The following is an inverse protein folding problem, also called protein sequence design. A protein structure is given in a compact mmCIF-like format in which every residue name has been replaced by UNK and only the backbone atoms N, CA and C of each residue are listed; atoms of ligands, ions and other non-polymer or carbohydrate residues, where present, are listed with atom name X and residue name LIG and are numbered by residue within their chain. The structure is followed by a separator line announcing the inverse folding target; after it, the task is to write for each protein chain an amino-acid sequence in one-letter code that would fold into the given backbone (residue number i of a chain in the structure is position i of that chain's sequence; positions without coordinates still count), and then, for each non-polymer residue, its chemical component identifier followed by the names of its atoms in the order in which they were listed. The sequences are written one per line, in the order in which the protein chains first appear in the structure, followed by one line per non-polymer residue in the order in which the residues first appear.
data_IF_334844064892
#
_entry.id   IF_334844064892
#
_cell.length_a   1.000
_cell.length_b   1.000
_cell.length_c   1.000
_cell.angle_alpha   90.00
_cell.angle_beta   90.00
_cell.angle_gamma   90.00
#
_symmetry.space_group_name_H-M   'P 1'
#
loop_
_entity.id
_entity.type
_entity.pdbx_description
1 polymer ?
#
# COMPACT_ATOMS: atom_id res chain seq x y z
N UNK A 1 6.26 10.02 -2.23
CA UNK A 1 6.92 9.74 -1.15
C UNK A 1 7.12 9.53 0.15
N UNK A 2 7.08 11.14 0.60
CA UNK A 2 7.41 11.21 2.29
C UNK A 2 6.07 11.05 2.96
N UNK A 3 4.57 11.63 2.84
CA UNK A 3 3.82 10.65 3.46
C UNK A 3 3.36 9.39 3.53
N UNK A 4 3.57 8.99 2.76
CA UNK A 4 3.77 6.86 2.81
C UNK A 4 4.64 6.92 3.64
N UNK A 5 6.02 7.09 3.83
CA UNK A 5 7.29 6.92 4.34
C UNK A 5 6.50 7.02 5.77
N UNK A 6 5.95 7.99 6.06
CA UNK A 6 5.29 9.10 7.56
C UNK A 6 4.25 7.68 7.88
N UNK A 7 3.35 7.44 7.09
CA UNK A 7 2.41 5.88 6.95
C UNK A 7 3.17 5.20 7.94
N UNK A 8 3.82 4.65 7.14
CA UNK A 8 4.82 3.48 7.29
C UNK A 8 5.07 3.57 8.54
N UNK A 9 5.74 4.46 8.79
CA UNK A 9 6.36 4.57 10.45
C UNK A 9 5.49 4.87 11.40
N UNK A 10 4.48 5.88 11.01
CA UNK A 10 3.60 5.43 12.43
C UNK A 10 2.63 3.87 12.70
N UNK A 11 2.40 3.18 11.22
CA UNK A 11 2.86 1.70 10.99
C UNK A 11 2.88 0.56 12.22
N UNK A 12 4.76 0.57 11.97
CA UNK A 12 5.89 0.27 12.36
C UNK A 12 5.10 0.47 14.61
N UNK A 13 5.11 1.75 14.43
CA UNK A 13 4.92 2.31 16.27
C UNK A 13 3.89 1.11 16.26
N UNK A 14 2.52 1.63 15.88
CA UNK A 14 1.21 1.03 16.07
C UNK A 14 1.46 -0.38 16.08
N UNK A 15 1.95 -1.47 15.32
CA UNK A 15 2.12 -2.75 15.38
C UNK A 15 3.08 -2.98 16.88
N UNK A 16 4.12 -2.59 17.09
CA UNK A 16 5.28 -2.37 18.24
C UNK A 16 4.15 -2.18 19.38
N UNK A 17 3.53 -1.24 19.32
CA UNK A 17 3.02 -0.86 20.80
C UNK A 17 1.35 -1.63 21.11
N UNK A 18 0.97 -2.36 19.51
CA UNK A 18 -0.17 -3.39 20.12
C UNK A 18 0.19 -4.52 20.61
N UNK A 19 1.90 -5.13 20.37
CA UNK A 19 2.03 -6.12 21.12
C UNK A 19 2.49 -6.12 22.38
N UNK A 20 3.17 -4.36 22.50
CA UNK A 20 3.71 -4.44 23.92
C UNK A 20 2.08 -3.94 25.19
N UNK A 21 1.09 -3.84 24.57
CA UNK A 21 -0.20 -3.66 25.35
C UNK A 21 -1.27 -5.08 25.71
N UNK A 22 -1.19 -6.08 24.87
CA UNK A 22 -1.48 -7.20 24.46
C UNK A 22 -2.42 -7.26 23.31
N UNK A 23 -2.54 -6.46 22.63
CA UNK A 23 -3.59 -6.46 21.57
C UNK A 23 -2.88 -6.96 20.32
N UNK A 24 -1.83 -7.49 20.37
CA UNK A 24 -1.16 -8.37 19.10
C UNK A 24 -2.07 -9.31 18.63
N UNK A 25 -3.14 -9.74 19.57
CA UNK A 25 -4.00 -10.79 19.10
C UNK A 25 -4.89 -10.40 17.54
N UNK A 26 -5.21 -9.10 17.67
CA UNK A 26 -5.78 -8.14 16.40
C UNK A 26 -4.96 -8.17 15.14
N UNK A 27 -3.60 -8.71 15.28
CA UNK A 27 -2.45 -8.84 14.31
C UNK A 27 -2.43 -9.89 13.85
N UNK A 28 -2.38 -10.14 12.35
CA UNK A 28 -1.81 -11.53 12.21
C UNK A 28 -0.47 -11.97 12.17
N UNK A 29 0.01 -12.85 12.73
CA UNK A 29 1.33 -13.06 12.60
C UNK A 29 2.52 -12.83 11.45
N UNK A 30 1.78 -12.64 9.92
CA UNK A 30 2.50 -12.22 9.39
C UNK A 30 2.41 -10.97 8.75
N UNK A 31 1.84 -10.08 9.73
CA UNK A 31 1.97 -8.57 10.19
C UNK A 31 2.96 -7.80 9.12
N UNK A 32 4.14 -8.75 9.54
CA UNK A 32 5.40 -7.48 8.73
C UNK A 32 5.66 -8.06 7.64
N UNK A 33 4.95 -9.83 6.87
CA UNK A 33 5.50 -9.90 5.32
C UNK A 33 3.81 -8.99 4.73
N UNK A 34 3.24 -8.70 5.00
CA UNK A 34 1.88 -7.61 4.92
C UNK A 34 2.67 -6.37 4.89
N UNK A 35 3.13 -5.96 5.50
CA UNK A 35 3.81 -4.01 5.34
C UNK A 35 4.84 -3.94 4.20
N UNK A 36 5.84 -5.28 4.26
CA UNK A 36 6.53 -5.42 3.17
C UNK A 36 6.20 -5.09 1.90
N UNK A 37 5.32 -5.90 1.64
CA UNK A 37 4.35 -5.83 0.31
C UNK A 37 3.68 -5.01 0.25
N UNK A 38 2.93 -3.68 1.27
CA UNK A 38 2.77 -2.66 0.81
C UNK A 38 3.86 -1.35 0.47
N UNK A 39 4.59 -1.60 1.27
CA UNK A 39 5.99 -0.61 1.27
C UNK A 39 6.73 -0.67 -0.37
N UNK A 40 6.87 -1.94 -0.43
CA UNK A 40 7.30 -2.51 -1.54
C UNK A 40 6.58 -2.02 -2.84
N UNK A 41 5.11 -2.10 -3.20
CA UNK A 41 3.96 -1.80 -3.67
C UNK A 41 4.32 -0.24 -4.24
N UNK A 42 4.28 0.41 -2.74
CA UNK A 42 4.16 1.94 -3.00
C UNK A 42 5.51 2.62 -3.10
N UNK A 43 6.88 2.16 -3.32
CA UNK A 43 7.92 2.27 -3.74
C UNK A 43 7.74 2.14 -5.26
N UNK A 44 7.25 0.68 -5.86
CA UNK A 44 6.60 0.66 -6.99
C UNK A 44 6.07 1.82 -7.67
N UNK A 45 4.97 1.92 -7.28
CA UNK A 45 3.65 3.28 -7.41
C UNK A 45 4.27 4.50 -7.81
N UNK A 46 4.80 4.83 -6.57
CA UNK A 46 6.06 6.28 -6.71
C UNK A 46 6.71 6.06 -7.95
N UNK A 47 7.87 4.89 -8.16
CA UNK A 47 8.32 4.69 -9.59
C UNK A 47 7.63 5.02 -11.11
N UNK A 48 6.18 4.06 -11.40
CA UNK A 48 5.71 4.46 -12.35
C UNK A 48 4.97 5.64 -12.57
N UNK A 49 4.86 6.56 -11.09
CA UNK A 49 3.97 7.25 -11.72
C UNK A 49 5.15 9.06 -12.00
N UNK A 50 6.89 8.38 -11.38
CA UNK A 50 7.59 9.21 -12.05
C UNK A 50 7.68 9.27 -13.58
N UNK A 51 7.74 8.32 -14.12
CA UNK A 51 8.32 7.62 -15.24
C UNK A 51 6.69 8.34 -16.25
N UNK A 52 5.68 8.13 -15.85
CA UNK A 52 4.56 8.86 -16.16
C UNK A 52 4.62 10.18 -16.40
N UNK A 53 4.72 11.01 -15.39
CA UNK A 53 5.46 12.14 -15.38
C UNK A 53 6.22 13.15 -16.78
N UNK A 54 7.13 11.93 -16.90
CA UNK A 54 7.99 12.70 -17.85
C UNK A 54 7.72 12.58 -18.81
N UNK A 55 6.42 11.94 -19.51
CA UNK A 55 6.24 11.58 -20.90
C UNK A 55 4.92 12.89 -20.95
N UNK A 56 5.23 13.92 -20.83
CA UNK A 56 4.23 15.05 -20.89
C UNK A 56 2.38 14.28 -21.39
N UNK A 57 1.69 14.20 -20.01
CA UNK A 57 0.54 14.77 -19.90
C UNK A 57 -0.45 14.49 -21.50
N UNK A 58 -0.66 13.49 -22.22
CA UNK A 58 -1.89 12.78 -22.74
C UNK A 58 -1.95 11.62 -22.24
N UNK A 59 -1.56 10.74 -21.50
CA UNK A 59 -2.11 9.75 -21.23
C UNK A 59 -2.18 9.39 -19.66
N UNK A 60 -2.00 10.40 -19.08
CA UNK A 60 -1.66 10.20 -17.66
C UNK A 60 -2.63 9.42 -16.54
N UNK A 61 -3.74 9.83 -16.61
CA UNK A 61 -5.26 9.14 -16.47
C UNK A 61 -5.26 7.93 -16.63
N UNK A 62 -5.26 7.34 -18.00
CA UNK A 62 -5.10 5.96 -17.97
C UNK A 62 -3.92 5.30 -17.47
N UNK A 63 -2.43 5.82 -17.52
CA UNK A 63 -1.26 5.09 -17.06
C UNK A 63 -1.39 4.96 -15.24
N UNK A 64 -2.20 6.19 -14.68
CA UNK A 64 -2.57 6.10 -13.47
C UNK A 64 -3.44 4.63 -13.07
N UNK A 65 -4.80 4.56 -13.86
CA UNK A 65 -5.73 3.52 -13.69
C UNK A 65 -5.18 2.05 -14.24
N UNK A 66 -4.31 1.71 -15.00
CA UNK A 66 -3.31 0.88 -15.07
C UNK A 66 -2.27 0.53 -14.15
N UNK A 67 -1.80 1.55 -13.53
CA UNK A 67 -1.14 1.03 -12.19
C UNK A 67 -1.76 0.69 -10.61
N UNK A 68 -3.26 1.53 -10.87
CA UNK A 68 -4.19 0.60 -9.72
C UNK A 68 -4.75 -0.56 -10.09
N UNK A 69 -4.70 -1.06 -11.22
CA UNK A 69 -5.43 -2.25 -11.71
C UNK A 69 -4.07 -3.36 -11.42
N UNK A 70 -2.93 -2.78 -12.00
CA UNK A 70 -1.81 -3.98 -11.20
C UNK A 70 -1.28 -4.09 -9.94
N UNK A 71 -2.12 -3.06 -9.43
CA UNK A 71 -2.05 -3.41 -7.58
C UNK A 71 -2.96 -4.37 -7.37
N UNK A 72 -3.77 -4.45 -8.45
CA UNK A 72 -5.31 -5.59 -7.77
C UNK A 72 -5.01 -6.55 -7.92
N UNK A 73 -4.27 -7.10 -9.12
CA UNK A 73 -3.43 -8.22 -9.46
C UNK A 73 -2.72 -8.49 -8.28
N UNK A 74 -1.51 -8.07 -8.21
CA UNK A 74 -0.48 -7.90 -7.33
C UNK A 74 -0.89 -8.40 -6.15
N UNK A 75 -2.36 -7.57 -5.44
CA UNK A 75 -2.67 -7.87 -3.93
C UNK A 75 -3.52 -9.51 -4.43
N UNK A 76 -3.95 -9.46 -5.15
CA UNK A 76 -4.74 -10.80 -5.22
C UNK A 76 -3.51 -12.11 -4.96
N UNK A 77 -2.64 -11.93 -6.05
CA UNK A 77 -1.08 -12.81 -6.60
C UNK A 77 -0.83 -13.00 -5.09
N UNK A 78 -0.38 -12.06 -4.52
CA UNK A 78 0.23 -12.25 -3.29
C UNK A 78 -0.73 -12.83 -2.35
N UNK A 79 -2.05 -12.73 -2.03
CA UNK A 79 -2.44 -12.97 -0.91
C UNK A 79 -3.19 -14.76 -1.18
N UNK A 80 -3.43 -15.09 -3.04
CA UNK A 80 -3.17 -16.18 -3.16
C UNK A 80 -2.02 -17.31 -3.12
N UNK A 81 -0.80 -16.94 -3.35
CA UNK A 81 0.28 -17.45 -2.76
C UNK A 81 0.60 -17.41 -1.14
N UNK A 82 0.22 -16.37 -0.21
CA UNK A 82 0.46 -16.32 1.08
C UNK A 82 -0.74 -17.76 1.65
N UNK A 83 -2.07 -17.71 1.24
CA UNK A 83 -3.00 -19.09 1.48
C UNK A 83 -2.50 -20.24 0.81
N UNK A 84 -2.32 -19.90 -0.10
CA UNK A 84 -1.54 -21.84 -0.92
C UNK A 84 -0.25 -22.54 0.06
N UNK A 85 0.43 -21.35 1.32
CA UNK A 85 1.32 -21.84 1.79
C UNK A 85 0.94 -21.86 3.45
N UNK A 86 -0.43 -22.25 3.38
CA UNK A 86 -0.97 -23.13 4.30
C UNK A 86 -1.55 -22.07 5.71
N UNK A 87 -1.62 -20.74 5.74
CA UNK A 87 -1.46 -20.06 6.62
C UNK A 87 -2.68 -20.67 7.88
N UNK A 88 -2.42 -20.23 8.90
CA UNK A 88 -3.28 -20.19 10.25
C UNK A 88 -4.21 -18.76 10.48
N UNK A 89 -5.25 -18.98 10.92
CA UNK A 89 -6.26 -17.95 10.81
C UNK A 89 -6.00 -16.87 9.40
N UNK A 90 -6.66 -17.38 8.46
CA UNK A 90 -6.70 -17.03 7.54
C UNK A 90 -7.38 -15.54 7.14
N UNK A 91 -8.73 -15.89 8.23
CA UNK A 91 -9.60 -14.52 7.98
C UNK A 91 -9.03 -13.53 8.84
N UNK A 92 -8.23 -13.30 9.69
CA UNK A 92 -7.46 -12.08 10.36
C UNK A 92 -6.31 -11.83 8.71
N UNK A 93 -5.30 -12.64 8.64
CA UNK A 93 -4.87 -12.45 7.24
C UNK A 93 -5.36 -11.01 6.26
N UNK A 94 -6.46 -11.69 5.59
CA UNK A 94 -7.37 -10.93 5.51
C UNK A 94 -7.79 -9.87 5.68
N UNK A 95 -8.16 -9.56 6.59
CA UNK A 95 -8.97 -8.45 7.47
C UNK A 95 -7.23 -7.73 7.30
N UNK A 96 -6.24 -7.69 7.89
CA UNK A 96 -4.90 -7.51 8.62
C UNK A 96 -5.10 -6.44 6.96
N UNK A 97 -4.68 -7.26 5.91
CA UNK A 97 -4.52 -7.00 4.15
C UNK A 97 -4.91 -6.28 4.25
N UNK A 98 -6.81 -6.30 3.87
CA UNK A 98 -7.55 -4.99 3.52
C UNK A 98 -7.64 -3.69 3.79
N UNK A 99 -7.41 -3.85 5.38
CA UNK A 99 -7.32 -2.42 6.63
C UNK A 99 -6.07 -1.81 5.68
N UNK A 100 -4.95 -2.51 5.99
CA UNK A 100 -3.52 -1.98 5.22
C UNK A 100 -3.56 -1.43 3.92
N UNK A 101 -4.68 -2.06 2.91
CA UNK A 101 -4.45 -1.87 1.39
C UNK A 101 -5.49 -0.62 1.47
N UNK A 102 -6.50 -0.16 2.52
CA UNK A 102 -7.39 0.81 2.81
C UNK A 102 -6.50 2.33 3.00
N UNK A 103 -5.37 1.98 3.82
CA UNK A 103 -4.45 3.12 4.55
C UNK A 103 -3.64 3.35 3.59
N UNK A 104 -3.14 2.79 2.73
CA UNK A 104 -1.80 2.91 2.04
C UNK A 104 -2.57 3.30 0.39
N UNK A 105 -3.86 2.84 0.23
CA UNK A 105 -4.49 3.53 -1.45
C UNK A 105 -4.67 4.91 -0.39
N UNK A 106 -5.31 5.01 0.17
CA UNK A 106 -5.78 6.56 1.01
C UNK A 106 -4.47 7.57 0.84
N UNK A 107 -3.51 7.45 1.30
CA UNK A 107 -2.22 8.06 1.40
C UNK A 107 -1.64 8.04 0.05
N UNK A 108 -1.63 7.13 -0.94
CA UNK A 108 -1.09 7.17 -2.27
C UNK A 108 -1.93 8.27 -2.89
N UNK A 109 -3.53 8.02 -3.06
CA UNK A 109 -4.14 8.77 -3.70
C UNK A 109 -4.33 10.62 -2.98
N UNK A 110 -3.93 10.78 -1.84
CA UNK A 110 -3.89 11.95 -1.11
C UNK A 110 -2.57 12.93 -1.67
N UNK A 111 -1.32 12.20 -1.56
CA UNK A 111 -0.16 12.20 -2.55
C UNK A 111 -0.15 12.67 -3.76
N UNK A 112 -0.89 12.30 -4.70
CA UNK A 112 -1.14 11.81 -5.63
C UNK A 112 -1.53 13.53 -6.18
N UNK A 113 -3.15 13.25 -5.63
CA UNK A 113 -4.05 14.83 -5.74
C UNK A 113 -3.09 16.19 -5.14
N UNK A 114 -2.21 16.53 -4.14
CA UNK A 114 -1.42 17.62 -3.76
C UNK A 114 -0.59 17.59 -5.10
N UNK A 115 0.52 16.52 -5.71
CA UNK A 115 0.94 16.65 -6.35
C UNK A 115 -0.07 17.26 -7.92
N UNK A 116 -0.82 17.10 -7.93
CA UNK A 116 -1.83 17.65 -9.61
C UNK A 116 -2.25 18.43 -9.27
N UNK A 117 -2.55 19.40 -8.08
CA UNK A 117 -2.98 20.51 -7.34
C UNK A 117 -1.46 21.79 -7.75
N UNK A 118 -0.39 21.44 -7.36
CA UNK A 118 1.02 22.10 -7.55
C UNK A 118 1.11 22.51 -8.82
N UNK A 119 1.16 21.36 -9.75
CA UNK A 119 1.30 21.01 -11.31
C UNK A 119 0.13 22.23 -11.98
N UNK A 120 -1.12 22.10 -11.65
CA UNK A 120 -1.92 22.72 -12.11
C UNK A 120 -1.72 24.56 -11.98
N UNK A 121 -1.52 24.84 -10.84
CA UNK A 121 -1.27 26.25 -10.73
C UNK A 121 0.07 26.55 -11.21
N UNK A 122 0.60 26.16 -11.92
CA UNK A 122 1.91 26.86 -12.74
C UNK A 122 2.00 26.81 -14.22
#
# INVERSE_FOLDING_TARGET
MSKTLILTGVLIIVFFLADAIGLGYLLHQQKWVILSFFVAYSFLFNRLIELGFKEKSKNFIPFYLSSVALRLILSIIFIAIELYRGLAHQELFIANFFVLYLFYTIFEIWNLNSNLRQNSEK
#
